data_IF_600345987165
#
_entry.id   IF_600345987165
#
_cell.length_a   1.000
_cell.length_b   1.000
_cell.length_c   1.000
_cell.angle_alpha   90.00
_cell.angle_beta   90.00
_cell.angle_gamma   90.00
#
_symmetry.space_group_name_H-M   'P 1'
#
loop_
_entity.id
_entity.type
_entity.pdbx_description
1 polymer ?
#
# COMPACT_ATOMS: atom_id res chain seq x y z
N UNK A 1 21.59 19.37 -12.57
CA UNK A 1 21.96 18.84 -11.65
C UNK A 1 22.96 17.85 -11.46
N UNK A 2 24.18 17.65 -10.12
CA UNK A 2 24.23 16.38 -9.77
C UNK A 2 23.50 15.70 -8.30
N UNK A 3 22.90 14.47 -8.41
CA UNK A 3 22.02 13.97 -7.14
C UNK A 3 23.23 12.64 -6.77
N UNK A 4 23.15 12.50 -5.60
CA UNK A 4 23.75 11.36 -4.86
C UNK A 4 23.26 10.12 -4.80
N UNK A 5 23.42 9.41 -4.99
CA UNK A 5 22.10 7.59 -4.78
C UNK A 5 22.44 7.62 -3.53
N UNK A 6 21.14 7.45 -2.37
CA UNK A 6 21.67 7.60 -1.02
C UNK A 6 21.82 5.97 -0.42
N UNK A 7 21.98 5.21 -1.71
CA UNK A 7 22.28 3.20 -1.27
C UNK A 7 23.59 3.50 -1.68
N UNK A 8 24.51 3.46 -2.81
CA UNK A 8 25.69 3.35 -3.29
C UNK A 8 26.77 4.75 -3.44
N UNK A 9 26.49 5.71 -3.09
CA UNK A 9 26.80 7.00 -3.35
C UNK A 9 27.17 7.28 -4.73
N UNK A 10 26.58 6.37 -5.98
CA UNK A 10 27.01 6.86 -7.41
C UNK A 10 26.72 8.72 -7.07
N UNK A 11 27.50 9.56 -7.91
CA UNK A 11 26.78 10.61 -8.62
C UNK A 11 26.19 10.49 -10.24
N UNK A 12 24.80 10.68 -9.85
CA UNK A 12 24.15 11.02 -11.04
C UNK A 12 23.92 12.31 -11.42
N UNK A 13 24.53 12.35 -12.71
CA UNK A 13 24.04 13.62 -13.56
C UNK A 13 21.92 13.65 -13.66
N UNK A 14 21.49 14.72 -13.74
CA UNK A 14 19.69 14.83 -14.27
C UNK A 14 20.00 16.46 -14.52
N UNK A 15 18.55 16.14 -15.29
CA UNK A 15 18.41 17.48 -16.02
C UNK A 15 17.18 17.97 -15.34
N UNK A 16 16.78 17.72 -14.33
CA UNK A 16 15.75 18.93 -13.41
C UNK A 16 16.98 20.35 -12.81
N UNK A 17 16.12 21.36 -13.20
CA UNK A 17 16.89 22.27 -13.08
C UNK A 17 15.96 22.88 -11.69
N UNK A 18 15.25 22.32 -11.01
CA UNK A 18 14.79 22.94 -9.82
C UNK A 18 15.31 22.97 -8.69
N UNK A 19 15.17 23.73 -7.29
CA UNK A 19 15.99 23.97 -6.26
C UNK A 19 15.06 22.58 -5.62
N UNK A 20 15.82 21.28 -5.35
CA UNK A 20 14.79 20.32 -4.88
C UNK A 20 15.38 20.45 -2.99
N UNK A 21 14.81 20.03 -2.48
CA UNK A 21 15.07 19.47 -0.85
C UNK A 21 16.00 18.01 -0.80
N UNK A 22 16.64 17.79 0.05
CA UNK A 22 17.69 16.90 0.10
C UNK A 22 16.93 15.48 -0.07
N UNK A 23 15.59 15.63 0.76
CA UNK A 23 14.73 14.67 0.50
C UNK A 23 14.46 13.87 -1.03
N UNK A 24 13.71 15.27 -1.29
CA UNK A 24 13.80 14.71 -3.16
C UNK A 24 14.74 14.89 -4.08
N UNK A 25 15.84 15.00 -3.45
CA UNK A 25 17.25 15.02 -4.40
C UNK A 25 18.03 13.51 -4.05
N UNK A 26 17.48 12.88 -2.77
CA UNK A 26 17.30 11.22 -2.63
C UNK A 26 16.84 10.71 -3.30
N UNK A 27 15.11 10.87 -3.28
CA UNK A 27 14.23 10.07 -3.86
C UNK A 27 14.62 10.43 -5.49
N UNK A 28 14.65 10.94 -5.94
CA UNK A 28 15.07 11.37 -7.31
C UNK A 28 16.21 10.64 -7.69
N UNK A 29 17.57 10.03 -7.06
CA UNK A 29 18.59 9.67 -7.09
C UNK A 29 18.21 8.12 -7.03
N UNK A 30 17.37 7.42 -6.01
CA UNK A 30 17.12 6.35 -6.14
C UNK A 30 15.74 6.29 -7.02
N UNK A 31 15.06 7.04 -8.10
CA UNK A 31 14.46 6.79 -8.91
C UNK A 31 15.12 6.51 -10.09
N UNK A 32 16.55 7.04 -10.56
CA UNK A 32 17.22 7.18 -11.73
C UNK A 32 18.42 6.41 -11.51
N UNK A 33 19.01 5.63 -10.04
CA UNK A 33 20.23 4.99 -9.45
C UNK A 33 19.90 3.45 -10.10
N UNK A 34 20.98 2.51 -10.86
CA UNK A 34 20.72 1.23 -11.17
C UNK A 34 20.92 0.17 -10.36
N UNK A 35 21.80 0.67 -9.19
CA UNK A 35 22.26 -0.35 -8.22
C UNK A 35 21.15 -1.08 -7.79
N UNK A 36 21.60 -2.09 -6.70
CA UNK A 36 20.33 -3.36 -6.55
C UNK A 36 19.53 -2.71 -5.54
N UNK A 37 20.27 -1.94 -4.72
CA UNK A 37 19.50 -1.06 -3.33
C UNK A 37 18.43 -0.27 -3.61
N UNK A 38 18.90 0.59 -4.64
CA UNK A 38 17.84 1.56 -5.06
C UNK A 38 16.66 1.00 -6.15
N UNK A 39 16.87 -0.52 -7.24
CA UNK A 39 15.83 -1.33 -7.70
C UNK A 39 14.74 -1.54 -6.76
N UNK A 40 15.29 -2.07 -5.41
CA UNK A 40 15.03 -3.11 -4.63
C UNK A 40 13.98 -1.94 -3.99
N UNK A 41 14.40 -0.58 -3.73
CA UNK A 41 13.81 0.54 -3.39
C UNK A 41 11.96 0.75 -4.47
N UNK A 42 12.59 0.85 -5.66
CA UNK A 42 11.83 1.27 -6.46
C UNK A 42 10.58 0.13 -6.81
N UNK A 43 11.25 -0.98 -6.65
CA UNK A 43 9.65 -2.33 -6.58
C UNK A 43 9.23 -2.34 -5.12
N UNK A 44 9.78 -1.83 -4.03
CA UNK A 44 8.64 -1.76 -3.08
C UNK A 44 8.25 -0.88 -3.34
N UNK A 45 8.42 0.49 -3.65
CA UNK A 45 7.13 1.82 -3.72
C UNK A 45 5.97 1.27 -5.19
N UNK A 46 6.62 0.60 -5.76
CA UNK A 46 5.81 0.45 -6.84
C UNK A 46 4.78 -0.57 -6.25
N UNK A 47 5.14 -1.81 -5.39
CA UNK A 47 4.42 -2.51 -5.13
C UNK A 47 3.18 -1.95 -4.08
N UNK A 48 3.67 -0.76 -3.37
CA UNK A 48 2.49 -0.18 -2.17
C UNK A 48 1.87 0.77 -3.37
N UNK A 49 2.56 1.62 -4.61
CA UNK A 49 1.42 2.24 -4.94
C UNK A 49 0.05 1.26 -5.99
N UNK A 50 0.35 -0.02 -6.54
CA UNK A 50 -0.49 -0.81 -6.79
C UNK A 50 -1.22 -1.31 -5.55
N UNK A 51 -0.98 -1.88 -4.43
CA UNK A 51 -1.82 -2.00 -3.48
C UNK A 51 -2.63 -0.63 -2.99
N UNK A 52 -2.35 0.09 -2.95
CA UNK A 52 -2.59 1.41 -3.10
C UNK A 52 -4.08 1.62 -3.49
N UNK A 53 -3.87 1.43 -4.78
CA UNK A 53 -4.75 1.17 -6.20
C UNK A 53 -5.24 0.56 -5.97
N UNK A 54 -4.97 -0.83 -5.66
CA UNK A 54 -5.96 -2.28 -5.40
C UNK A 54 -7.16 -1.83 -4.42
N UNK A 55 -6.39 -1.07 -3.27
CA UNK A 55 -7.64 -0.24 -1.86
C UNK A 55 -8.73 0.76 -2.48
N UNK A 56 -7.89 1.38 -3.18
CA UNK A 56 -9.23 2.38 -4.05
C UNK A 56 -10.20 2.05 -4.80
N UNK A 57 -9.84 0.94 -5.56
CA UNK A 57 -10.78 -0.10 -6.11
C UNK A 57 -11.70 -0.94 -5.71
N UNK A 58 -11.23 -1.64 -4.27
CA UNK A 58 -11.75 -2.31 -3.96
C UNK A 58 -13.01 -1.77 -2.69
N UNK A 59 -12.57 -0.50 -2.25
CA UNK A 59 -12.81 0.53 -0.92
C UNK A 59 -14.09 1.28 -1.64
N UNK A 60 -13.71 1.68 -2.82
CA UNK A 60 -13.78 3.32 -2.83
C UNK A 60 -14.49 3.34 -4.66
N UNK A 61 -13.74 4.37 -5.13
CA UNK A 61 -14.33 4.26 -6.58
C UNK A 61 -14.54 3.84 -7.55
N UNK A 62 -14.10 2.35 -7.27
CA UNK A 62 -14.70 1.21 -8.46
C UNK A 62 -15.36 0.05 -7.40
N UNK A 63 -15.16 -0.12 -6.34
CA UNK A 63 -16.82 -0.88 -5.19
C UNK A 63 -17.83 -0.48 -6.00
N UNK A 64 -18.00 0.19 -6.44
CA UNK A 64 -19.33 0.09 -7.04
C UNK A 64 -19.68 -0.66 -8.33
N UNK A 65 -18.47 -0.54 -9.10
CA UNK A 65 -18.44 -1.51 -10.56
C UNK A 65 -18.52 -2.81 -10.31
N UNK A 66 -17.60 -3.61 -8.95
CA UNK A 66 -18.08 -4.71 -8.59
C UNK A 66 -18.92 -4.74 -7.91
N UNK A 67 -20.18 -4.17 -7.76
CA UNK A 67 -21.40 -4.57 -6.62
C UNK A 67 -21.39 -3.85 -5.42
N UNK A 68 -20.38 -3.77 -5.18
CA UNK A 68 -20.26 -3.17 -3.56
C UNK A 68 -20.33 -1.88 -2.93
N UNK A 69 -20.87 -1.32 -1.64
CA UNK A 69 -20.75 -0.50 -1.34
C UNK A 69 -19.28 0.54 -1.26
N UNK A 70 -19.61 1.62 -1.28
CA UNK A 70 -18.38 2.65 -0.80
C UNK A 70 -18.15 2.48 0.29
N UNK A 71 -16.74 2.20 0.56
CA UNK A 71 -16.56 3.28 1.77
C UNK A 71 -16.08 4.79 2.06
N UNK A 72 -17.01 5.22 2.40
CA UNK A 72 -16.96 6.81 2.51
C UNK A 72 -15.95 7.62 3.55
N UNK A 73 -15.32 6.32 4.53
CA UNK A 73 -15.14 6.94 5.65
C UNK A 73 -13.18 7.21 5.24
N UNK A 74 -12.78 8.38 5.12
CA UNK A 74 -10.65 8.44 4.54
C UNK A 74 -10.34 7.98 6.00
N UNK A 75 -10.50 7.73 6.91
CA UNK A 75 -9.69 7.06 7.98
C UNK A 75 -9.63 5.59 8.16
N UNK A 76 -10.46 5.08 7.53
CA UNK A 76 -9.90 3.74 7.38
C UNK A 76 -9.75 3.42 6.13
N UNK A 77 -9.83 4.13 5.11
CA UNK A 77 -9.27 4.15 3.73
C UNK A 77 -7.45 4.88 3.90
N UNK A 78 -6.97 5.58 5.21
CA UNK A 78 -5.67 6.16 5.26
C UNK A 78 -5.04 4.50 6.65
N UNK A 79 -5.92 4.30 7.39
CA UNK A 79 -5.52 3.23 7.67
C UNK A 79 -4.85 1.77 6.67
N UNK A 80 -5.66 1.57 6.01
CA UNK A 80 -5.84 0.78 4.78
C UNK A 80 -4.16 1.17 4.06
N UNK A 81 -4.22 2.60 3.45
CA UNK A 81 -3.01 2.72 2.72
C UNK A 81 -1.50 2.41 3.51
N UNK A 82 -1.55 3.11 4.98
CA UNK A 82 -0.63 2.80 5.81
C UNK A 82 -0.11 1.45 6.46
N UNK A 83 -0.97 0.80 6.15
CA UNK A 83 -0.82 -0.70 6.28
C UNK A 83 -0.62 -1.48 5.13
N UNK A 84 -0.70 -0.76 3.87
CA UNK A 84 0.06 -1.26 2.68
C UNK A 84 1.65 -1.11 3.16
N UNK A 85 1.84 0.22 3.52
CA UNK A 85 3.35 0.80 3.43
C UNK A 85 4.28 -0.56 4.73
N UNK A 86 3.54 -0.50 6.01
CA UNK A 86 3.91 -1.18 7.32
C UNK A 86 4.43 -2.69 6.80
N UNK A 87 3.38 -3.03 5.84
CA UNK A 87 3.39 -4.78 4.87
C UNK A 87 5.08 -4.81 4.26
N UNK A 88 4.90 -3.96 3.38
CA UNK A 88 5.84 -3.76 2.43
C UNK A 88 7.50 -3.35 3.16
N UNK A 89 7.42 -2.61 4.03
CA UNK A 89 8.54 -2.72 4.76
C UNK A 89 8.72 -3.64 6.12
N UNK A 90 8.09 -4.73 5.77
CA UNK A 90 7.79 -6.04 6.75
C UNK A 90 7.72 -6.09 8.18
N UNK A 91 6.88 -5.02 8.58
CA UNK A 91 6.88 -4.35 9.86
C UNK A 91 5.58 -4.84 11.10
N UNK A 92 4.64 -5.33 9.69
CA UNK A 92 3.08 -5.82 9.62
C UNK A 92 3.23 -7.25 8.65
N UNK A 93 2.57 -8.35 9.52
CA UNK A 93 2.50 -9.32 7.88
C UNK A 93 1.13 -9.82 7.03
N UNK A 94 0.25 -9.42 7.83
CA UNK A 94 -1.25 -9.01 7.68
C UNK A 94 -2.15 -8.35 8.29
N UNK A 95 -3.36 -7.86 8.04
CA UNK A 95 -4.06 -6.73 9.02
C UNK A 95 -5.65 -6.78 8.19
N UNK A 96 -6.75 -7.23 9.12
CA UNK A 96 -7.93 -7.38 8.67
C UNK A 96 -8.48 -6.20 9.97
N UNK A 97 -9.31 -5.19 8.70
CA UNK A 97 -10.16 -4.19 8.95
C UNK A 97 -11.51 -4.86 8.99
N UNK A 98 -12.83 -4.43 9.95
CA UNK A 98 -13.81 -5.15 9.68
C UNK A 98 -14.74 -3.79 10.10
N UNK A 99 -15.62 -3.28 8.67
CA UNK A 99 -16.34 -2.42 8.46
C UNK A 99 -17.89 -2.81 9.27
N UNK A 100 -18.49 -1.89 9.88
CA UNK A 100 -19.73 -1.59 10.23
C UNK A 100 -20.56 -0.81 8.46
N UNK A 101 -21.55 -1.99 8.18
CA UNK A 101 -21.94 -2.28 7.20
C UNK A 101 -21.16 -2.58 5.89
N UNK A 102 -19.73 -2.49 5.23
CA UNK A 102 -18.91 -2.59 3.97
C UNK A 102 -18.53 -3.45 4.40
N UNK A 103 -18.18 -4.50 4.97
CA UNK A 103 -17.88 -6.22 5.32
C UNK A 103 -16.09 -5.88 5.68
N UNK A 104 -15.39 -6.73 5.12
CA UNK A 104 -13.92 -7.04 6.16
C UNK A 104 -13.08 -6.96 4.64
N UNK A 105 -12.07 -6.53 4.95
CA UNK A 105 -10.94 -5.85 4.12
C UNK A 105 -9.55 -6.49 4.68
N UNK A 106 -8.89 -7.35 4.29
CA UNK A 106 -7.98 -7.75 4.85
C UNK A 106 -6.72 -7.34 3.83
N UNK A 107 -5.63 -6.89 4.02
CA UNK A 107 -4.28 -6.65 3.41
C UNK A 107 -3.31 -7.46 4.20
N UNK A 108 -2.79 -8.37 3.15
CA UNK A 108 -1.55 -9.51 4.09
C UNK A 108 -0.78 -9.46 2.33
N UNK A 109 0.54 -10.12 3.38
CA UNK A 109 1.67 -10.23 2.34
C UNK A 109 1.41 -12.04 1.97
N UNK A 110 1.41 -12.01 0.70
CA UNK A 110 1.69 -13.85 0.56
C UNK A 110 2.98 -14.34 0.44
N UNK A 111 3.59 -15.61 0.33
CA UNK A 111 4.42 -16.57 0.92
C UNK A 111 5.44 -16.15 -0.27
N UNK A 112 5.19 -15.48 -1.81
CA UNK A 112 6.42 -15.14 -2.57
C UNK A 112 6.68 -13.55 -2.27
N UNK A 113 5.83 -12.95 -1.06
CA UNK A 113 6.24 -11.32 -1.42
C UNK A 113 5.60 -10.40 -1.76
N UNK A 114 4.55 -10.69 -2.71
CA UNK A 114 3.58 -9.78 -3.11
C UNK A 114 2.60 -9.25 -2.17
N UNK A 115 2.40 -8.61 -1.92
CA UNK A 115 0.73 -7.88 -0.95
C UNK A 115 -0.67 -8.23 -1.76
N UNK A 116 -1.64 -8.58 -1.10
CA UNK A 116 -2.86 -8.47 -1.74
C UNK A 116 -3.71 -7.52 -0.74
N UNK A 117 -4.67 -7.56 -1.35
CA UNK A 117 -5.62 -6.77 -0.97
C UNK A 117 -6.70 -7.67 -1.36
N UNK A 118 -7.75 -7.82 -0.08
CA UNK A 118 -9.27 -8.94 -0.30
C UNK A 118 -10.32 -8.07 0.59
N UNK A 119 -11.24 -7.63 -0.10
CA UNK A 119 -12.56 -7.70 0.62
C UNK A 119 -13.53 -8.61 0.51
N UNK A 120 -14.29 -8.76 1.28
CA UNK A 120 -15.36 -9.49 1.62
C UNK A 120 -16.30 -8.75 1.87
N UNK A 121 -17.32 -9.03 1.32
CA UNK A 121 -18.55 -8.48 1.44
C UNK A 121 -19.90 -9.65 2.20
N UNK A 122 -20.07 -9.99 2.79
CA UNK A 122 -21.56 -10.85 3.27
C UNK A 122 -22.05 -11.02 4.27
N UNK A 123 -23.00 -11.53 4.81
CA UNK A 123 -23.54 -11.91 5.85
C UNK A 123 -22.84 -12.92 6.38
N UNK A 124 -22.64 -12.66 7.69
CA UNK A 124 -21.99 -13.93 8.75
C UNK A 124 -22.81 -14.33 9.75
N UNK A 125 -23.32 -15.58 9.83
CA UNK A 125 -24.17 -15.98 10.53
C UNK A 125 -23.20 -16.34 11.71
N UNK A 126 -23.56 -16.11 13.18
CA UNK A 126 -22.68 -16.51 14.09
C UNK A 126 -23.81 -17.33 15.48
N UNK A 127 -23.58 -18.40 15.58
CA UNK A 127 -24.34 -19.38 16.90
C UNK A 127 -23.24 -18.84 17.85
N UNK A 128 -23.75 -18.51 18.58
CA UNK A 128 -22.97 -18.44 20.17
C UNK A 128 -23.69 -19.91 20.63
N UNK A 129 -22.42 -20.52 21.18
CA UNK A 129 -22.74 -21.89 22.16
C UNK A 129 -23.35 -20.65 23.98
N UNK A 130 -24.65 -21.16 24.02
CA UNK A 130 -25.45 -20.59 25.66
C UNK A 130 -26.56 -19.53 25.13
N UNK A 131 -26.60 -18.96 23.85
CA UNK A 131 -28.30 -18.07 23.57
C UNK A 131 -29.02 -18.78 23.21
N UNK A 132 -29.79 -18.93 24.51
CA UNK A 132 -31.04 -19.87 24.66
C UNK A 132 -32.14 -18.71 23.57
N UNK A 133 -33.28 -19.38 22.88
CA UNK A 133 -33.92 -18.58 21.86
C UNK A 133 -35.04 -17.79 22.65
#
# INVERSE_FOLDING_TARGET
MIVTCPKCGQALMNEDDRTLTDTEAAELALQTCNCPAARAWRSKEKQIDETCFNIESLCVANARELGMTEIENDEIIDILKKTARLIADAKVFDLTVTTVGHGKVKISKSGKGSISVKRTVGHTEELKANEKY
#
